data_IF_910164094473
#
_entry.id   IF_910164094473
#
_cell.length_a   1.000
_cell.length_b   1.000
_cell.length_c   1.000
_cell.angle_alpha   90.00
_cell.angle_beta   90.00
_cell.angle_gamma   90.00
#
_symmetry.space_group_name_H-M   'P 1'
#
loop_
_entity.id
_entity.type
_entity.pdbx_description
1 polymer ?
#
# COMPACT_ATOMS: atom_id res chain seq x y z
N UNK A 1 87.85 52.37 -12.03
CA UNK A 1 88.01 53.30 -10.80
C UNK A 1 86.53 53.07 -10.18
N UNK A 2 86.40 52.87 -9.02
CA UNK A 2 85.41 53.36 -7.83
C UNK A 2 83.64 53.20 -7.77
N UNK A 3 83.47 52.79 -7.17
CA UNK A 3 82.76 52.78 -6.11
C UNK A 3 81.12 52.69 -5.45
N UNK A 4 80.25 51.53 -5.84
CA UNK A 4 79.34 51.48 -4.08
C UNK A 4 77.72 52.55 -3.95
N UNK A 5 77.17 51.96 -4.46
CA UNK A 5 76.31 52.32 -2.63
C UNK A 5 74.71 51.27 -3.06
N UNK A 6 74.30 50.26 -2.28
CA UNK A 6 73.41 49.41 -2.04
C UNK A 6 72.02 50.07 -1.38
N UNK A 7 70.91 49.95 -1.66
CA UNK A 7 69.73 50.21 -0.97
C UNK A 7 68.91 49.14 -0.54
N UNK A 8 68.97 48.43 0.24
CA UNK A 8 67.66 47.18 0.28
C UNK A 8 66.05 47.84 0.46
N UNK A 9 65.40 47.41 -0.26
CA UNK A 9 63.68 47.74 -0.10
C UNK A 9 63.49 46.02 0.69
N UNK A 10 63.10 46.07 2.03
CA UNK A 10 62.31 45.08 2.69
C UNK A 10 60.83 45.63 2.06
N UNK A 11 59.86 44.46 2.30
CA UNK A 11 58.46 44.93 2.21
C UNK A 11 57.55 44.18 1.34
N UNK A 12 56.81 43.41 2.48
CA UNK A 12 55.73 42.79 2.26
C UNK A 12 55.38 41.73 1.04
N UNK A 13 55.45 40.60 1.36
CA UNK A 13 54.40 39.07 1.15
C UNK A 13 53.47 39.14 1.72
N UNK A 14 52.13 39.62 0.80
CA UNK A 14 51.09 39.42 1.25
C UNK A 14 50.64 37.84 1.37
N UNK A 15 50.55 37.10 1.84
CA UNK A 15 49.61 36.12 2.11
C UNK A 15 48.42 36.02 1.70
N UNK A 16 47.94 35.67 0.32
CA UNK A 16 46.39 35.32 0.03
C UNK A 16 45.91 34.27 0.88
N UNK A 17 45.13 34.27 1.66
CA UNK A 17 44.70 32.84 2.46
C UNK A 17 43.37 33.22 1.55
N UNK A 18 43.75 31.39 1.01
CA UNK A 18 42.71 31.29 0.19
C UNK A 18 41.62 30.66 1.44
N UNK A 19 40.41 30.91 1.56
CA UNK A 19 39.06 30.39 2.13
C UNK A 19 38.63 29.14 2.11
N UNK A 20 38.99 28.37 2.20
CA UNK A 20 38.26 26.79 1.34
C UNK A 20 36.80 27.28 1.45
N UNK A 21 36.23 27.28 0.34
CA UNK A 21 34.21 27.73 0.17
C UNK A 21 33.98 26.30 0.64
N UNK A 22 32.89 26.23 1.75
CA UNK A 22 32.17 26.02 2.86
C UNK A 22 31.39 24.79 1.36
N UNK A 23 30.53 23.92 1.41
CA UNK A 23 29.97 23.19 0.71
C UNK A 23 28.54 23.54 1.25
N UNK A 24 27.66 24.56 -0.04
CA UNK A 24 26.48 24.93 -0.25
C UNK A 24 25.62 24.08 0.17
N UNK A 25 24.22 24.46 1.10
CA UNK A 25 23.23 23.53 1.00
C UNK A 25 23.16 22.52 -0.09
N UNK A 26 22.85 21.65 -0.27
CA UNK A 26 22.47 20.67 -1.67
C UNK A 26 20.92 20.87 -1.94
N UNK A 27 20.46 21.09 -2.96
CA UNK A 27 19.23 21.62 -3.12
C UNK A 27 18.34 20.68 -2.78
N UNK A 28 17.54 20.58 -1.61
CA UNK A 28 16.33 20.02 -1.04
C UNK A 28 15.33 19.26 -2.21
N UNK A 29 15.77 18.42 -3.33
CA UNK A 29 14.62 18.03 -4.29
C UNK A 29 13.31 17.84 -3.83
N UNK A 30 12.70 18.70 -4.19
CA UNK A 30 11.02 19.22 -4.03
C UNK A 30 10.34 17.50 -4.68
N UNK A 31 10.12 17.18 -3.17
CA UNK A 31 9.08 16.28 -3.59
C UNK A 31 7.73 16.70 -3.60
N UNK A 32 7.31 16.95 -5.03
CA UNK A 32 5.83 17.67 -5.16
C UNK A 32 4.65 16.99 -4.46
N UNK A 33 3.99 17.77 -3.83
CA UNK A 33 2.77 17.32 -3.29
C UNK A 33 2.25 16.23 -3.88
N UNK A 34 1.20 15.25 -4.02
CA UNK A 34 0.85 13.83 -4.59
C UNK A 34 -0.33 15.14 -5.73
N UNK A 35 -0.09 14.38 -6.71
CA UNK A 35 -1.66 14.55 -7.56
C UNK A 35 -2.85 14.20 -7.27
N UNK A 36 -3.32 14.26 -6.79
CA UNK A 36 -4.67 14.12 -5.96
C UNK A 36 -5.85 13.92 -7.32
N UNK A 37 -6.38 12.83 -7.64
CA UNK A 37 -7.65 12.91 -8.68
C UNK A 37 -8.47 12.30 -8.22
N UNK A 38 -8.62 11.63 -7.00
CA UNK A 38 -10.01 11.27 -6.44
C UNK A 38 -10.02 11.28 -4.93
N UNK A 39 -10.86 12.06 -3.74
CA UNK A 39 -11.02 11.56 -2.77
C UNK A 39 -11.52 10.05 -2.52
N UNK A 40 -11.47 9.31 -1.24
CA UNK A 40 -11.75 8.35 -0.54
C UNK A 40 -13.24 8.41 -1.43
N UNK A 41 -14.23 8.96 -0.77
CA UNK A 41 -15.76 9.31 -1.29
C UNK A 41 -15.77 9.42 -2.31
N UNK A 42 -15.29 10.24 -3.46
CA UNK A 42 -15.57 10.19 -4.88
C UNK A 42 -15.20 8.64 -5.06
N UNK A 43 -14.54 8.22 -5.13
CA UNK A 43 -13.83 7.10 -5.55
C UNK A 43 -14.98 5.81 -5.21
N UNK A 44 -15.20 5.72 -4.18
CA UNK A 44 -16.37 4.41 -3.47
C UNK A 44 -18.34 5.28 -3.92
N UNK A 45 -18.24 6.55 -4.18
CA UNK A 45 -19.67 6.49 -5.21
C UNK A 45 -19.71 6.33 -6.39
N UNK A 46 -18.26 6.96 -6.81
CA UNK A 46 -18.17 6.24 -8.82
C UNK A 46 -18.01 4.84 -8.35
N UNK A 47 -17.44 3.42 -7.47
CA UNK A 47 -17.71 2.86 -7.88
C UNK A 47 -18.86 1.90 -7.26
N UNK A 48 -20.13 2.91 -6.76
CA UNK A 48 -21.15 2.12 -6.01
C UNK A 48 -22.27 3.51 -5.85
N UNK A 49 -22.88 3.32 -6.82
CA UNK A 49 -23.59 4.76 -6.56
C UNK A 49 -25.17 3.77 -6.46
N UNK A 50 -25.95 4.49 -5.49
CA UNK A 50 -26.78 4.09 -4.99
C UNK A 50 -26.98 2.74 -4.07
N UNK A 51 -25.52 2.31 -3.65
CA UNK A 51 -25.38 1.08 -2.46
C UNK A 51 -25.34 1.77 -1.58
N UNK A 52 -25.59 0.78 -0.04
CA UNK A 52 -25.43 0.78 1.21
C UNK A 52 -24.01 0.70 1.19
N UNK A 53 -23.18 1.50 1.48
CA UNK A 53 -21.49 0.91 2.18
C UNK A 53 -21.32 1.21 3.45
N UNK A 54 -20.55 -0.30 4.04
CA UNK A 54 -20.44 -0.43 5.16
C UNK A 54 -18.58 -0.74 5.36
N UNK A 55 -17.85 0.02 6.24
CA UNK A 55 -16.18 -0.18 6.77
C UNK A 55 -16.50 -1.20 7.37
N UNK A 56 -15.72 -1.97 7.10
CA UNK A 56 -15.37 -3.69 8.09
C UNK A 56 -13.88 -3.48 8.09
N UNK A 57 -13.80 -3.95 9.46
CA UNK A 57 -11.98 -4.11 9.54
C UNK A 57 -11.84 -5.51 10.32
N UNK A 58 -10.74 -6.22 9.54
CA UNK A 58 -10.30 -7.03 9.76
C UNK A 58 -8.90 -7.30 9.97
N UNK A 59 -8.63 -8.03 11.19
CA UNK A 59 -7.32 -8.43 11.94
C UNK A 59 -6.72 -9.23 11.47
N UNK A 60 -5.93 -9.46 10.90
CA UNK A 60 -5.14 -10.33 10.74
C UNK A 60 -4.11 -11.36 11.22
N UNK A 61 -3.59 -12.90 11.61
CA UNK A 61 -2.81 -13.22 12.64
C UNK A 61 -1.21 -12.94 11.75
N UNK A 62 -0.47 -13.45 12.21
CA UNK A 62 1.02 -13.94 11.35
C UNK A 62 0.78 -14.67 10.43
N UNK A 63 0.10 -16.26 10.59
CA UNK A 63 -0.19 -17.11 9.70
C UNK A 63 -1.19 -16.35 8.77
N UNK A 64 -2.23 -16.29 8.78
CA UNK A 64 -2.89 -15.15 7.64
C UNK A 64 -2.36 -13.85 6.56
N UNK A 65 -1.49 -13.32 7.69
CA UNK A 65 -0.82 -12.21 6.90
C UNK A 65 0.35 -13.12 6.34
N UNK A 66 0.89 -13.85 6.29
CA UNK A 66 2.10 -15.40 5.54
C UNK A 66 0.76 -15.69 4.53
N UNK A 67 -0.22 -16.21 5.07
CA UNK A 67 -0.96 -16.94 3.56
C UNK A 67 -1.36 -15.74 2.61
N UNK A 68 -1.86 -14.53 2.72
CA UNK A 68 -1.61 -13.45 2.29
C UNK A 68 -0.46 -13.10 0.99
N UNK A 69 0.33 -13.26 1.72
CA UNK A 69 1.49 -13.39 1.03
C UNK A 69 2.03 -14.00 -0.29
N UNK A 70 2.03 -15.38 0.51
CA UNK A 70 1.91 -16.45 -0.64
C UNK A 70 1.25 -16.24 -1.53
N UNK A 71 -0.45 -16.59 -0.95
CA UNK A 71 -1.16 -16.66 -2.08
C UNK A 71 -0.76 -15.24 -3.11
N UNK A 72 -0.72 -14.37 -2.66
CA UNK A 72 -0.41 -12.64 -4.01
C UNK A 72 1.00 -13.28 -4.60
N UNK A 73 1.80 -13.56 -3.58
CA UNK A 73 3.40 -13.84 -4.72
C UNK A 73 4.13 -12.78 -4.54
N UNK A 74 3.68 -11.64 -3.72
CA UNK A 74 4.42 -10.41 -3.10
C UNK A 74 4.50 -10.52 -1.78
N UNK A 75 5.04 -9.35 -1.09
CA UNK A 75 5.27 -8.90 0.22
C UNK A 75 3.72 -8.31 0.97
N UNK A 76 3.63 -8.62 2.05
CA UNK A 76 2.39 -8.24 2.51
C UNK A 76 2.74 -8.39 3.97
N UNK A 77 2.57 -7.25 4.68
CA UNK A 77 3.11 -7.26 5.99
C UNK A 77 1.75 -6.04 6.77
N UNK A 78 0.85 -6.12 6.54
CA UNK A 78 -0.39 -5.84 7.35
C UNK A 78 -1.20 -6.44 7.96
N UNK A 79 -1.33 -6.01 9.14
CA UNK A 79 -2.26 -7.04 10.28
C UNK A 79 -3.62 -6.14 9.97
N UNK A 80 -3.89 -5.40 9.91
CA UNK A 80 -5.24 -4.76 9.66
C UNK A 80 -5.46 -4.45 8.36
N UNK A 81 -7.05 -4.77 7.73
CA UNK A 81 -7.48 -4.24 6.38
C UNK A 81 -8.82 -3.80 6.87
N UNK A 82 -8.84 -2.80 5.94
CA UNK A 82 -9.91 -2.25 5.45
C UNK A 82 -10.91 -2.86 4.47
N UNK A 83 -11.90 -2.63 4.59
CA UNK A 83 -12.79 -3.53 3.39
C UNK A 83 -14.30 -2.50 3.48
N UNK A 84 -14.33 -1.91 2.52
CA UNK A 84 -15.74 -1.26 2.25
C UNK A 84 -16.54 -2.06 1.40
N UNK A 85 -17.22 -3.02 2.26
CA UNK A 85 -18.57 -3.71 2.01
C UNK A 85 -19.66 -2.68 0.88
N UNK A 86 -20.34 -3.29 -0.34
CA UNK A 86 -21.51 -2.45 -0.68
C UNK A 86 -22.44 -3.48 -1.69
N UNK A 87 -23.70 -3.21 -0.91
CA UNK A 87 -25.26 -3.84 -0.57
C UNK A 87 -25.88 -2.90 -1.97
N UNK A 88 -26.45 -3.68 -2.81
CA UNK A 88 -27.95 -3.14 -3.67
C UNK A 88 -28.97 -4.16 -2.98
N UNK A 89 -29.94 -3.42 -2.30
CA UNK A 89 -31.29 -4.29 -1.98
C UNK A 89 -30.91 -5.23 -0.86
N UNK A 90 -30.00 -5.78 -0.35
CA UNK A 90 -29.09 -6.69 0.70
C UNK A 90 -28.14 -8.18 0.06
N UNK A 91 -28.00 -7.57 -1.41
CA UNK A 91 -26.92 -8.50 -1.85
C UNK A 91 -25.53 -7.78 -2.26
N UNK A 92 -24.38 -8.32 -1.85
CA UNK A 92 -23.38 -7.96 -2.27
C UNK A 92 -22.86 -7.86 -3.07
N UNK A 93 -22.91 -6.38 -3.91
CA UNK A 93 -22.34 -6.34 -5.32
C UNK A 93 -20.90 -5.81 -5.52
N UNK A 94 -20.64 -5.73 -4.02
CA UNK A 94 -18.39 -5.53 -4.12
C UNK A 94 -18.10 -5.17 -3.17
N UNK A 95 -16.89 -5.20 -3.16
CA UNK A 95 -15.87 -5.11 -1.72
C UNK A 95 -15.05 -3.85 -2.10
N UNK A 96 -14.66 -2.40 -1.95
CA UNK A 96 -13.38 -1.68 -2.55
C UNK A 96 -12.46 -2.17 -1.25
N UNK A 97 -11.61 -2.18 -1.98
CA UNK A 97 -10.01 -1.92 -0.93
C UNK A 97 -9.05 -0.89 -1.49
N UNK A 98 -8.40 -0.62 -0.32
CA UNK A 98 -7.36 1.14 -0.39
C UNK A 98 -6.12 0.18 -0.76
N UNK A 99 -4.94 0.45 -1.54
CA UNK A 99 -4.04 -0.09 -1.33
C UNK A 99 -2.93 1.26 -1.86
N UNK A 100 -2.35 1.70 -0.79
CA UNK A 100 -0.72 2.54 -0.51
C UNK A 100 0.27 2.12 -0.66
N UNK A 101 1.60 1.81 -1.67
CA UNK A 101 2.61 1.66 -2.27
C UNK A 101 3.29 2.94 -2.63
N UNK A 102 4.56 2.50 -2.66
CA UNK A 102 5.84 2.84 -3.64
C UNK A 102 5.68 2.55 -4.21
N UNK A 103 6.18 3.47 -5.34
CA UNK A 103 6.32 2.87 -7.32
C UNK A 103 7.61 3.22 -7.33
N UNK A 104 8.23 4.22 -7.27
CA UNK A 104 9.89 4.40 -7.64
C UNK A 104 10.63 5.24 -6.37
N UNK A 105 10.01 6.31 -5.75
CA UNK A 105 10.33 6.99 -4.63
C UNK A 105 9.12 7.28 -3.88
N UNK A 106 8.33 7.62 -4.57
CA UNK A 106 7.17 8.42 -4.32
C UNK A 106 6.04 7.00 -4.41
N UNK A 107 4.48 7.48 -3.25
CA UNK A 107 3.58 6.96 -3.14
C UNK A 107 2.41 6.86 -4.48
N UNK A 108 2.02 5.57 -4.70
CA UNK A 108 0.43 6.02 -5.45
C UNK A 108 -0.27 5.09 -4.55
N UNK A 109 -1.86 5.95 -4.34
CA UNK A 109 -3.06 5.24 -3.56
C UNK A 109 -3.96 4.54 -4.71
N UNK A 110 -4.14 3.51 -4.76
CA UNK A 110 -5.34 2.55 -5.77
C UNK A 110 -6.41 2.66 -4.59
N UNK A 111 -7.72 2.06 -5.56
CA UNK A 111 -8.62 1.67 -5.59
C UNK A 111 -9.16 0.61 -5.90
N UNK A 112 -9.07 -0.68 -5.95
CA UNK A 112 -9.16 -1.97 -6.24
C UNK A 112 -10.67 -2.83 -5.54
N UNK A 113 -11.81 -2.40 -6.89
CA UNK A 113 -13.23 -3.35 -6.23
C UNK A 113 -12.91 -4.61 -6.81
N UNK A 114 -13.90 -5.53 -5.70
CA UNK A 114 -13.46 -6.92 -6.20
C UNK A 114 -14.96 -7.44 -5.87
N UNK A 115 -15.96 -8.30 -7.23
CA UNK A 115 -16.49 -8.33 -7.22
C UNK A 115 -16.90 -9.65 -6.20
N UNK A 116 -18.36 -10.32 -6.30
CA UNK A 116 -18.96 -11.40 -5.54
C UNK A 116 -18.30 -12.36 -5.93
N UNK A 117 -17.47 -12.84 -7.45
CA UNK A 117 -17.23 -13.91 -7.58
C UNK A 117 -15.22 -13.99 -7.54
N UNK A 118 -15.08 -12.90 -6.73
CA UNK A 118 -13.55 -12.82 -6.47
C UNK A 118 -12.58 -12.48 -7.31
N UNK A 119 -13.34 -11.90 -8.34
CA UNK A 119 -13.02 -11.15 -9.86
C UNK A 119 -12.61 -9.40 -9.92
N UNK A 120 -11.48 -9.03 -10.28
CA UNK A 120 -11.73 -7.19 -10.01
C UNK A 120 -12.87 -6.91 -11.40
N UNK A 121 -13.27 -5.88 -10.67
CA UNK A 121 -14.22 -4.88 -11.63
C UNK A 121 -13.87 -3.24 -11.71
N UNK A 122 -12.87 -3.01 -11.17
CA UNK A 122 -12.53 -1.38 -11.48
C UNK A 122 -11.29 -1.59 -10.53
N UNK A 123 -10.43 -0.76 -11.10
CA UNK A 123 -9.24 0.14 -10.34
C UNK A 123 -9.18 1.21 -10.40
N UNK A 124 -8.98 2.16 -9.61
CA UNK A 124 -9.02 3.91 -9.39
C UNK A 124 -8.12 4.37 -8.78
N UNK A 125 -7.46 4.99 -9.53
CA UNK A 125 -5.85 5.67 -9.31
C UNK A 125 -6.56 7.54 -8.51
N UNK A 126 -6.05 6.98 -7.03
CA UNK A 126 -7.13 8.17 -6.04
C UNK A 126 -5.57 9.40 -6.05
N UNK A 127 -4.58 8.80 -6.02
CA UNK A 127 -3.29 10.25 -6.01
C UNK A 127 -2.13 9.21 -6.30
N UNK A 128 -1.00 10.37 -7.01
CA UNK A 128 -0.11 9.85 -7.71
C UNK A 128 0.88 10.58 -7.21
N UNK A 129 2.30 10.39 -6.35
CA UNK A 129 2.90 11.42 -6.24
C UNK A 129 4.28 11.48 -7.13
N UNK A 130 4.87 10.07 -8.28
CA UNK A 130 5.54 10.15 -8.86
C UNK A 130 5.06 11.37 -9.99
N UNK A 131 6.02 11.59 -10.91
CA UNK A 131 5.73 12.83 -12.04
C UNK A 131 4.52 11.90 -13.20
N UNK A 132 3.73 12.69 -14.19
CA UNK A 132 2.79 12.20 -14.06
C UNK A 132 2.61 11.49 -15.45
N UNK A 133 4.01 11.30 -15.89
CA UNK A 133 4.38 11.37 -17.30
C UNK A 133 4.71 9.62 -16.81
N UNK A 134 4.93 8.92 -15.61
CA UNK A 134 5.10 7.78 -15.40
C UNK A 134 3.72 7.20 -15.06
N UNK A 135 2.52 7.90 -14.95
CA UNK A 135 0.88 7.52 -14.55
C UNK A 135 0.44 6.57 -15.80
N UNK A 136 0.25 5.49 -16.32
CA UNK A 136 -0.32 4.77 -17.22
C UNK A 136 -1.62 5.76 -16.90
N UNK A 137 -1.89 5.62 -19.34
CA UNK A 137 -3.61 5.89 -19.07
C UNK A 137 -4.36 4.94 -18.64
N UNK A 138 -5.60 5.84 -18.32
CA UNK A 138 -6.82 4.69 -17.63
C UNK A 138 -7.28 3.45 -18.16
N UNK A 139 -7.16 4.04 -20.05
CA UNK A 139 -7.73 2.32 -20.54
C UNK A 139 -6.62 1.50 -19.99
N UNK A 140 -5.36 1.47 -19.66
CA UNK A 140 -4.70 0.60 -18.90
C UNK A 140 -4.90 -0.30 -18.49
N UNK A 141 -5.56 0.60 -17.08
CA UNK A 141 -5.89 0.18 -16.18
C UNK A 141 -7.69 -1.25 -16.33
N UNK A 142 -8.02 -1.09 -17.53
CA UNK A 142 -9.16 -2.24 -17.93
C UNK A 142 -8.92 -3.54 -18.53
N UNK A 143 -7.88 -3.51 -18.27
CA UNK A 143 -6.92 -5.41 -18.46
C UNK A 143 -7.18 -5.99 -17.00
N UNK A 144 -7.43 -5.50 -15.92
CA UNK A 144 -7.21 -6.05 -15.05
C UNK A 144 -9.06 -6.39 -14.98
N UNK A 145 -9.82 -5.56 -15.27
CA UNK A 145 -11.39 -6.43 -15.28
C UNK A 145 -11.51 -7.90 -15.80
N UNK A 146 -12.36 -8.11 -14.62
CA UNK A 146 -12.56 -9.67 -15.05
C UNK A 146 -11.39 -10.71 -14.33
N UNK A 147 -10.57 -10.35 -13.79
CA UNK A 147 -9.28 -11.25 -13.79
C UNK A 147 -9.16 -11.12 -12.12
N UNK A 148 -8.79 -12.85 -12.01
CA UNK A 148 -9.16 -13.18 -10.53
C UNK A 148 -7.71 -13.81 -9.87
N UNK A 149 -7.08 -13.67 -8.65
CA UNK A 149 -6.20 -14.50 -8.59
C UNK A 149 -5.57 -15.49 -9.13
N UNK A 150 -4.41 -15.36 -10.05
CA UNK A 150 -4.18 -16.69 -10.79
C UNK A 150 -2.70 -15.75 -11.16
N UNK A 151 -2.00 -17.14 -11.66
CA UNK A 151 -0.72 -16.99 -11.97
C UNK A 151 -0.09 -16.59 -13.33
N UNK A 152 -1.54 -16.02 -13.78
CA UNK A 152 -1.83 -15.02 -15.48
C UNK A 152 -1.38 -13.95 -14.94
N UNK A 153 -2.44 -13.11 -13.57
CA UNK A 153 -2.29 -11.96 -13.29
C UNK A 153 -0.78 -11.19 -13.04
N UNK A 154 -0.04 -11.06 -13.97
CA UNK A 154 1.35 -10.70 -14.37
C UNK A 154 1.73 -10.00 -15.50
N UNK A 155 2.95 -9.11 -15.33
CA UNK A 155 3.14 -8.44 -16.36
C UNK A 155 3.65 -9.27 -17.68
N UNK A 156 3.65 -9.45 -18.19
CA UNK A 156 4.14 -9.84 -19.64
C UNK A 156 3.11 -11.54 -20.01
N UNK A 157 2.24 -11.70 -18.96
CA UNK A 157 1.27 -12.61 -19.26
C UNK A 157 0.04 -11.66 -19.44
N UNK A 158 -1.11 -12.25 -18.87
CA UNK A 158 -2.53 -11.45 -18.70
C UNK A 158 -2.57 -9.85 -18.76
N UNK A 159 -1.18 -9.10 -18.38
CA UNK A 159 -1.48 -7.70 -18.26
C UNK A 159 -0.12 -7.09 -19.15
N UNK A 160 -0.53 -6.20 -20.04
CA UNK A 160 0.61 -5.76 -21.05
C UNK A 160 1.58 -4.66 -20.20
N UNK A 161 2.58 -4.53 -20.39
CA UNK A 161 3.25 -3.62 -19.59
C UNK A 161 3.11 -2.24 -20.58
N UNK A 162 3.90 -1.14 -19.66
CA UNK A 162 3.27 -0.05 -20.48
C UNK A 162 4.92 1.28 -20.54
N UNK A 163 4.91 1.51 -21.75
CA UNK A 163 6.36 2.00 -22.20
C UNK A 163 6.23 3.25 -21.05
N UNK A 164 8.03 3.36 -21.04
CA UNK A 164 8.01 5.06 -19.86
C UNK A 164 7.35 5.07 -18.44
N UNK A 165 6.65 3.57 -18.07
CA UNK A 165 5.51 3.54 -16.94
C UNK A 165 5.86 1.80 -16.33
N UNK A 166 6.83 1.44 -16.65
CA UNK A 166 7.08 0.03 -15.85
C UNK A 166 7.06 -0.32 -14.81
N UNK A 167 7.58 0.35 -13.49
CA UNK A 167 7.38 0.51 -12.07
C UNK A 167 5.84 0.91 -11.66
N UNK A 168 5.86 1.51 -12.21
CA UNK A 168 3.75 1.69 -12.03
C UNK A 168 3.03 0.62 -12.06
N UNK A 169 3.26 -0.03 -13.52
CA UNK A 169 2.51 -1.18 -13.91
C UNK A 169 2.59 -2.19 -12.85
N UNK A 170 4.51 -2.90 -12.95
CA UNK A 170 4.63 -3.82 -12.07
C UNK A 170 3.48 -3.54 -10.55
N UNK A 171 3.86 -2.29 -9.92
CA UNK A 171 3.57 -1.66 -8.50
C UNK A 171 1.84 -1.71 -8.55
N UNK A 172 1.07 -1.64 -9.58
CA UNK A 172 -0.02 -1.73 -9.76
C UNK A 172 -0.60 -2.73 -9.93
N UNK A 173 0.17 -4.21 -10.37
CA UNK A 173 -0.03 -5.29 -10.64
C UNK A 173 -0.07 -6.31 -9.25
N UNK A 174 1.16 -5.60 -8.65
CA UNK A 174 1.45 -6.23 -7.01
C UNK A 174 0.35 -5.70 -5.97
N UNK A 175 -0.95 -4.66 -6.80
CA UNK A 175 -1.45 -4.17 -5.47
C UNK A 175 -2.68 -4.89 -5.41
N UNK A 176 -2.81 -5.01 -7.02
CA UNK A 176 -4.15 -6.06 -7.10
C UNK A 176 -3.90 -7.52 -7.00
N UNK A 177 -2.75 -8.07 -6.68
CA UNK A 177 -2.62 -9.62 -6.62
C UNK A 177 -2.31 -9.32 -5.03
N UNK A 178 -1.90 -8.40 -3.84
CA UNK A 178 -2.52 -8.23 -2.48
C UNK A 178 -3.43 -7.95 -1.99
N UNK A 179 -4.32 -7.20 -2.85
CA UNK A 179 -6.18 -7.22 -2.34
C UNK A 179 -6.83 -8.38 -2.62
N UNK A 180 -6.65 -9.01 -4.13
CA UNK A 180 -7.59 -10.44 -4.22
C UNK A 180 -7.01 -11.55 -3.11
N UNK A 181 -6.01 -11.61 -3.10
CA UNK A 181 -5.38 -12.50 -1.73
C UNK A 181 -6.00 -11.68 -0.38
N UNK A 182 -5.70 -10.62 0.09
CA UNK A 182 -6.67 -10.33 0.57
C UNK A 182 -8.23 -10.61 1.15
N UNK A 183 -8.81 -10.31 -0.21
CA UNK A 183 -10.00 -10.58 -0.17
C UNK A 183 -10.47 -12.03 0.08
N UNK A 184 -9.92 -12.60 -0.52
CA UNK A 184 -9.88 -14.74 -0.43
C UNK A 184 -9.32 -14.94 0.82
N UNK A 185 -8.27 -14.28 1.63
CA UNK A 185 -8.41 -14.71 3.02
C UNK A 185 -9.20 -13.99 4.09
N UNK A 186 -10.11 -12.87 4.04
CA UNK A 186 -11.19 -12.23 4.47
C UNK A 186 -12.29 -13.54 4.20
N UNK A 187 -12.66 -14.17 3.16
CA UNK A 187 -13.41 -14.64 2.63
C UNK A 187 -13.72 -16.12 3.18
N UNK A 188 -12.38 -17.16 3.03
CA UNK A 188 -12.37 -17.93 4.17
C UNK A 188 -12.35 -17.57 5.95
N UNK A 189 -12.42 -16.39 6.44
CA UNK A 189 -12.08 -16.28 7.60
C UNK A 189 -14.07 -15.84 8.01
N UNK A 190 -14.84 -15.58 7.09
CA UNK A 190 -16.16 -14.86 7.35
C UNK A 190 -16.94 -16.42 7.16
N UNK A 191 -16.70 -17.48 6.37
CA UNK A 191 -16.85 -18.28 5.96
C UNK A 191 -16.91 -19.37 7.49
N UNK A 192 -15.69 -19.64 8.38
CA UNK A 192 -15.13 -20.19 9.50
C UNK A 192 -16.43 -19.27 10.43
N UNK A 193 -16.59 -18.24 10.69
CA UNK A 193 -16.72 -17.79 11.68
C UNK A 193 -18.61 -18.31 11.69
N UNK A 194 -18.90 -18.14 9.99
CA UNK A 194 -20.23 -18.90 10.06
C UNK A 194 -20.56 -20.37 10.42
N UNK A 195 -19.69 -21.37 10.03
CA UNK A 195 -19.60 -22.59 10.43
C UNK A 195 -19.48 -22.34 12.00
N UNK A 196 -18.78 -21.92 12.77
CA UNK A 196 -18.08 -21.62 14.23
C UNK A 196 -19.57 -21.91 14.86
N UNK A 197 -20.66 -20.72 14.40
CA UNK A 197 -21.48 -19.90 14.14
C UNK A 197 -22.97 -20.94 15.01
N UNK A 198 -22.86 -21.79 13.29
CA UNK A 198 -23.76 -22.83 12.31
C UNK A 198 -23.36 -24.17 14.26
N UNK A 199 -22.56 -24.19 14.69
CA UNK A 199 -21.72 -25.44 15.10
C UNK A 199 -22.03 -25.32 16.72
N UNK A 200 -22.28 -23.92 17.15
CA UNK A 200 -22.13 -23.75 18.40
C UNK A 200 -22.83 -22.46 19.12
N UNK A 201 -23.98 -22.67 19.02
CA UNK A 201 -24.99 -21.86 20.10
C UNK A 201 -24.94 -22.88 21.24
N UNK A 202 -23.99 -23.77 21.63
CA UNK A 202 -23.40 -23.74 23.23
C UNK A 202 -22.70 -23.32 23.96
N UNK A 203 -22.81 -22.57 24.53
CA UNK A 203 -21.32 -21.81 25.42
C UNK A 203 -20.78 -22.52 25.76
N UNK A 204 -19.08 -22.67 26.08
CA UNK A 204 -18.46 -23.36 26.98
C UNK A 204 -18.79 -23.61 28.31
N UNK A 205 -19.01 -24.79 28.67
CA UNK A 205 -19.22 -24.48 30.28
C UNK A 205 -18.77 -23.99 31.09
N UNK A 206 -19.09 -23.50 32.12
CA UNK A 206 -18.33 -22.24 33.26
C UNK A 206 -17.16 -23.19 33.46
N UNK A 207 -15.86 -23.07 33.71
CA UNK A 207 -14.56 -23.62 34.03
C UNK A 207 -15.48 -23.91 35.73
N UNK A 208 -15.19 -24.84 36.11
CA UNK A 208 -15.47 -24.69 37.49
C UNK A 208 -14.30 -24.19 38.74
N UNK A 209 -15.05 -22.89 39.11
CA UNK A 209 -13.88 -22.54 40.43
C UNK A 209 -12.89 -23.25 40.95
N UNK A 210 -11.87 -23.50 40.77
CA UNK A 210 -10.87 -24.05 41.77
C UNK A 210 -11.19 -23.62 42.86
N UNK A 211 -11.95 -24.76 43.82
CA UNK A 211 -12.10 -24.54 45.36
C UNK A 211 -10.72 -24.19 46.05
N UNK A 212 -10.35 -23.38 46.51
CA UNK A 212 -9.15 -22.62 47.65
C UNK A 212 -8.79 -24.00 48.40
N UNK A 213 -7.62 -24.35 48.69
CA UNK A 213 -7.41 -25.12 49.86
C UNK A 213 -7.55 -24.35 50.73
N UNK A 214 -8.50 -24.80 51.79
CA UNK A 214 -8.99 -24.60 52.81
C UNK A 214 -7.64 -25.02 53.85
N UNK A 215 -7.23 -23.46 54.87
CA UNK A 215 -6.28 -23.91 55.87
C UNK A 215 -6.48 -25.04 56.94
N UNK A 216 -5.44 -25.37 57.04
CA UNK A 216 -5.98 -26.34 58.34
C UNK A 216 -5.50 -25.60 59.52
N UNK A 217 -6.30 -25.49 60.97
CA UNK A 217 -5.89 -25.05 61.87
C UNK A 217 -5.26 -25.67 63.03
N UNK A 218 -4.36 -25.49 63.02
CA UNK A 218 -3.88 -25.80 64.39
C UNK A 218 -2.73 -24.94 65.03
#
# INVERSE_FOLDING_TARGET
MRRLLAASFAGLLLASATVPAAPGPAPAMSGGAPKVFLTREEALELAFPDCERKRLTTYLTKAQTKRVAELAKVPFDRSVVFAYEARRKGELVGTAYFDTHKVRTHREILMIVVGPAARIRRIEVLAFAEPVDYLPRGAWYGQFTGRGLDDELELKRAIKGVTGATLTARATTAAARRLLAVHQVRGELALEKKRRAARGGAAPAPRPRRRAPGGEVR
#
